data_IF_812894232885
#
_entry.id   IF_812894232885
#
_cell.length_a   1.000
_cell.length_b   1.000
_cell.length_c   1.000
_cell.angle_alpha   90.00
_cell.angle_beta   90.00
_cell.angle_gamma   90.00
#
_symmetry.space_group_name_H-M   'P 1'
#
loop_
_entity.id
_entity.type
_entity.pdbx_description
1 polymer ?
#
# COMPACT_ATOMS: atom_id res chain seq x y z
N UNK A 1 15.29 24.12 -1.72
CA UNK A 1 14.94 22.84 -2.02
C UNK A 1 13.39 22.78 -1.62
N UNK A 2 12.13 22.74 -1.84
CA UNK A 2 10.74 22.98 -1.18
C UNK A 2 10.96 21.43 -0.01
N UNK A 3 10.04 21.77 1.22
CA UNK A 3 10.46 20.70 2.47
C UNK A 3 9.38 19.58 1.95
N UNK A 4 9.58 18.37 1.44
CA UNK A 4 8.96 17.24 1.29
C UNK A 4 7.60 17.11 2.85
N UNK A 5 6.64 17.34 2.10
CA UNK A 5 5.47 17.22 3.09
C UNK A 5 5.13 15.54 3.54
N UNK A 6 6.11 15.18 4.39
CA UNK A 6 5.52 14.04 4.20
C UNK A 6 4.24 13.23 4.75
N UNK A 7 3.58 12.56 4.50
CA UNK A 7 2.06 11.85 4.81
C UNK A 7 2.17 11.67 6.41
N UNK A 8 1.35 12.13 7.40
CA UNK A 8 0.59 11.44 8.51
C UNK A 8 -0.16 10.51 8.29
N UNK A 9 -0.08 9.38 8.32
CA UNK A 9 -1.10 8.18 8.41
C UNK A 9 -2.00 8.13 9.25
N UNK A 10 -2.28 9.50 10.34
CA UNK A 10 -2.96 9.44 11.16
C UNK A 10 -3.97 10.74 10.85
N UNK A 11 -4.29 11.37 10.00
CA UNK A 11 -4.36 12.59 8.98
C UNK A 11 -5.78 12.06 8.36
N UNK A 12 -5.52 10.54 7.66
CA UNK A 12 -6.66 9.67 6.87
C UNK A 12 -7.15 9.36 7.48
N UNK A 13 -8.41 8.87 6.98
CA UNK A 13 -9.40 8.23 7.49
C UNK A 13 -10.21 8.31 8.85
N UNK A 14 -10.31 9.46 9.09
CA UNK A 14 -10.40 9.88 10.71
C UNK A 14 -11.94 9.59 11.17
N UNK A 15 -12.58 9.70 10.31
CA UNK A 15 -14.54 9.67 10.32
C UNK A 15 -14.62 8.14 9.81
N UNK A 16 -13.75 7.51 9.09
CA UNK A 16 -14.25 6.19 8.68
C UNK A 16 -13.35 4.88 10.08
N UNK A 17 -12.70 5.63 11.06
CA UNK A 17 -11.82 5.14 11.94
C UNK A 17 -13.16 5.17 12.95
N UNK A 18 -13.88 6.10 13.44
CA UNK A 18 -15.01 6.35 13.94
C UNK A 18 -15.92 5.76 13.79
N UNK A 19 -16.08 5.77 12.56
CA UNK A 19 -17.17 4.56 12.19
C UNK A 19 -17.24 2.79 12.78
N UNK A 20 -15.75 2.30 12.06
CA UNK A 20 -15.41 1.25 12.47
C UNK A 20 -15.51 1.22 14.05
N UNK A 21 -15.02 1.98 14.56
CA UNK A 21 -15.51 1.82 16.34
C UNK A 21 -16.92 1.79 17.03
N UNK A 22 -17.28 2.63 16.35
CA UNK A 22 -19.34 2.62 16.48
C UNK A 22 -19.77 0.75 16.14
N UNK A 23 -19.19 0.64 15.06
CA UNK A 23 -19.30 -0.89 14.90
C UNK A 23 -19.25 -2.02 16.15
N UNK A 24 -17.79 -1.89 15.86
CA UNK A 24 -16.96 -2.59 17.49
C UNK A 24 -17.87 -2.64 18.66
N UNK A 25 -18.00 -1.14 19.31
CA UNK A 25 -18.54 -1.35 20.30
C UNK A 25 -20.22 -1.60 20.45
N UNK A 26 -20.84 -1.73 19.28
CA UNK A 26 -22.01 -2.02 18.79
C UNK A 26 -22.29 -3.90 19.12
N UNK A 27 -20.91 -4.20 18.12
CA UNK A 27 -21.08 -5.92 18.48
C UNK A 27 -20.49 -6.34 19.52
N UNK A 28 -19.86 -5.49 20.15
CA UNK A 28 -19.37 -6.17 21.72
C UNK A 28 -20.59 -5.76 23.34
N UNK A 29 -21.51 -5.00 22.72
CA UNK A 29 -23.11 -4.52 22.86
C UNK A 29 -23.90 -5.47 22.88
N UNK A 30 -24.04 -6.12 21.49
CA UNK A 30 -25.03 -6.87 20.88
C UNK A 30 -24.61 -8.74 21.75
N UNK A 31 -23.05 -9.20 22.05
CA UNK A 31 -22.55 -10.40 22.14
C UNK A 31 -22.87 -10.22 23.62
N UNK A 32 -23.18 -9.21 24.37
CA UNK A 32 -23.59 -9.12 25.89
C UNK A 32 -24.98 -9.57 25.99
N UNK A 33 -26.12 -9.49 25.08
CA UNK A 33 -27.34 -9.59 24.68
C UNK A 33 -27.70 -11.11 24.91
N UNK A 34 -28.67 -11.88 26.02
CA UNK A 34 -28.67 -13.29 25.72
C UNK A 34 -29.35 -13.42 24.57
N UNK A 35 -29.34 -14.63 24.01
CA UNK A 35 -29.68 -14.64 22.32
C UNK A 35 -31.19 -14.47 22.53
N UNK A 36 -31.74 -14.64 21.70
CA UNK A 36 -33.44 -14.43 21.13
C UNK A 36 -33.74 -15.73 21.74
N UNK A 37 -33.08 -16.96 21.61
CA UNK A 37 -33.90 -18.40 21.93
C UNK A 37 -34.14 -17.93 23.46
N UNK A 38 -32.71 -17.72 24.03
CA UNK A 38 -32.39 -17.99 25.35
C UNK A 38 -33.71 -16.98 26.45
N UNK A 39 -33.63 -15.85 25.74
CA UNK A 39 -34.58 -15.02 26.12
C UNK A 39 -36.12 -15.27 26.16
N UNK A 40 -36.83 -15.75 24.71
CA UNK A 40 -37.85 -16.51 24.56
C UNK A 40 -38.41 -17.70 25.92
N UNK A 41 -37.34 -18.54 26.07
CA UNK A 41 -37.21 -19.51 27.20
C UNK A 41 -37.73 -18.76 28.64
N UNK A 42 -36.72 -17.55 28.87
CA UNK A 42 -36.89 -16.81 30.21
C UNK A 42 -38.42 -15.84 30.61
N UNK A 43 -38.81 -15.92 29.07
CA UNK A 43 -39.81 -15.43 29.09
C UNK A 43 -41.06 -16.26 29.08
N UNK A 44 -41.15 -17.67 28.61
CA UNK A 44 -41.94 -18.62 29.15
C UNK A 44 -42.10 -18.83 30.47
N UNK A 45 -40.83 -19.28 30.93
CA UNK A 45 -41.13 -19.63 32.92
C UNK A 45 -41.31 -18.24 33.12
N UNK A 46 -41.24 -17.05 32.93
CA UNK A 46 -41.66 -15.86 34.00
C UNK A 46 -42.88 -15.73 33.57
N UNK A 47 -44.03 -16.53 32.60
CA UNK A 47 -45.14 -16.44 32.28
C UNK A 47 -46.13 -16.91 33.22
N UNK A 48 -45.87 -18.19 33.14
CA UNK A 48 -46.08 -18.80 34.69
C UNK A 48 -45.91 -18.70 36.25
N UNK A 49 -45.79 -17.45 36.59
CA UNK A 49 -45.33 -16.64 37.74
C UNK A 49 -45.69 -15.01 37.42
N UNK A 50 -46.62 -14.56 36.57
CA UNK A 50 -46.82 -13.38 36.70
C UNK A 50 -47.75 -12.84 37.28
N UNK A 51 -47.65 -12.07 38.25
CA UNK A 51 -48.74 -11.26 39.23
C UNK A 51 -49.55 -10.86 39.39
N UNK A 52 -49.64 -10.03 37.99
CA UNK A 52 -50.54 -9.33 37.41
C UNK A 52 -51.46 -9.30 35.98
N UNK A 53 -52.48 -9.44 35.21
CA UNK A 53 -52.94 -9.58 34.08
C UNK A 53 -52.37 -8.49 33.35
N UNK A 54 -51.88 -7.34 33.50
CA UNK A 54 -51.15 -6.04 32.42
C UNK A 54 -49.90 -7.12 32.62
N UNK A 55 -49.08 -7.25 33.37
CA UNK A 55 -47.92 -7.93 33.32
C UNK A 55 -47.88 -9.36 32.35
N UNK A 56 -49.08 -10.16 32.48
CA UNK A 56 -49.22 -11.29 31.51
C UNK A 56 -49.69 -10.96 30.40
N UNK A 57 -50.09 -9.91 29.68
CA UNK A 57 -50.08 -9.54 28.67
C UNK A 57 -48.96 -9.12 28.13
N UNK A 58 -48.53 -8.24 28.58
CA UNK A 58 -46.41 -7.49 28.21
C UNK A 58 -46.12 -8.56 28.06
N UNK A 59 -46.07 -9.92 28.76
CA UNK A 59 -45.16 -10.73 28.70
C UNK A 59 -45.19 -11.79 27.39
N UNK A 60 -46.68 -11.97 26.82
CA UNK A 60 -47.49 -12.69 25.67
C UNK A 60 -47.21 -11.59 24.46
N UNK A 61 -47.17 -10.67 24.39
CA UNK A 61 -47.03 -9.64 23.19
C UNK A 61 -45.05 -9.73 23.11
N UNK A 62 -44.83 -9.90 24.09
CA UNK A 62 -43.18 -10.28 23.85
C UNK A 62 -42.96 -11.46 23.57
N UNK A 63 -42.80 -12.19 23.59
CA UNK A 63 -43.41 -13.76 23.49
C UNK A 63 -43.75 -14.02 21.98
N UNK A 64 -44.91 -13.61 21.70
CA UNK A 64 -45.33 -13.20 20.09
C UNK A 64 -44.21 -12.34 19.22
N UNK A 65 -43.48 -11.77 19.57
CA UNK A 65 -42.58 -10.65 18.68
C UNK A 65 -41.16 -11.86 19.15
N UNK A 66 -40.86 -12.13 20.22
CA UNK A 66 -39.48 -12.98 19.99
C UNK A 66 -39.56 -14.79 19.13
N UNK A 67 -40.78 -15.02 19.16
CA UNK A 67 -40.72 -15.86 17.58
C UNK A 67 -41.30 -15.62 16.41
N UNK A 68 -42.02 -14.39 15.74
CA UNK A 68 -41.51 -13.88 14.90
C UNK A 68 -40.90 -13.50 14.06
N UNK A 69 -39.46 -12.83 14.94
CA UNK A 69 -38.17 -12.83 15.18
C UNK A 69 -37.14 -14.15 14.84
N UNK A 70 -37.22 -15.45 15.28
CA UNK A 70 -36.57 -16.50 15.54
C UNK A 70 -37.31 -16.92 14.06
N UNK A 71 -39.01 -17.05 13.80
CA UNK A 71 -39.43 -17.59 12.25
C UNK A 71 -38.68 -17.18 11.19
N UNK A 72 -38.83 -15.55 11.23
CA UNK A 72 -38.30 -14.58 9.72
C UNK A 72 -37.10 -14.54 9.95
N UNK A 73 -35.94 -15.19 10.90
CA UNK A 73 -34.75 -15.07 10.73
C UNK A 73 -34.32 -13.23 10.97
N UNK A 74 -34.93 -12.67 11.79
CA UNK A 74 -35.13 -10.83 11.64
C UNK A 74 -34.03 -11.20 12.74
N UNK A 75 -33.19 -11.44 13.05
CA UNK A 75 -31.67 -11.37 13.59
C UNK A 75 -30.70 -10.45 13.11
N UNK A 76 -31.07 -10.18 12.08
CA UNK A 76 -29.79 -9.28 11.45
C UNK A 76 -30.27 -7.51 11.68
N UNK A 77 -29.80 -7.27 12.66
CA UNK A 77 -29.86 -5.76 12.98
C UNK A 77 -28.52 -4.84 12.24
N UNK A 78 -29.00 -4.08 11.62
CA UNK A 78 -27.91 -3.83 10.78
C UNK A 78 -26.43 -2.55 11.66
N UNK A 79 -25.26 -3.56 11.21
CA UNK A 79 -24.07 -3.08 12.17
C UNK A 79 -24.06 -1.44 11.83
N UNK A 80 -24.34 -1.07 11.09
CA UNK A 80 -24.40 0.74 11.18
C UNK A 80 -25.78 1.10 11.41
N UNK A 81 -26.16 1.84 12.46
CA UNK A 81 -27.48 2.29 12.30
C UNK A 81 -28.29 3.43 11.07
N UNK A 82 -28.92 3.45 11.03
CA UNK A 82 -29.44 4.06 9.57
C UNK A 82 -29.66 5.50 9.38
N UNK A 83 -29.67 6.24 10.22
CA UNK A 83 -29.23 7.68 11.17
C UNK A 83 -27.72 8.06 10.52
N UNK A 84 -27.08 6.94 10.52
CA UNK A 84 -25.66 6.94 9.98
C UNK A 84 -25.29 7.04 8.41
N UNK A 85 -26.19 5.96 8.47
CA UNK A 85 -25.27 5.29 6.96
C UNK A 85 -25.05 6.26 5.95
N UNK A 86 -25.95 7.16 5.73
CA UNK A 86 -25.30 8.17 4.83
C UNK A 86 -24.31 9.23 5.26
N UNK A 87 -24.14 9.48 5.76
CA UNK A 87 -23.17 10.35 6.74
C UNK A 87 -21.77 9.27 6.51
N UNK A 88 -21.58 8.07 6.88
CA UNK A 88 -20.65 7.15 6.59
C UNK A 88 -19.95 6.85 5.65
N UNK A 89 -21.35 6.97 4.75
CA UNK A 89 -21.14 6.96 3.01
C UNK A 89 -20.62 7.82 2.52
N UNK A 90 -21.03 9.08 2.96
CA UNK A 90 -20.29 10.63 1.84
C UNK A 90 -18.72 10.15 2.79
N UNK A 91 -18.94 10.51 4.13
CA UNK A 91 -17.31 10.61 4.61
C UNK A 91 -16.66 9.51 4.56
N UNK A 92 -16.92 8.77 3.90
CA UNK A 92 -15.51 7.44 3.71
C UNK A 92 -15.34 7.87 2.23
N UNK A 93 -16.42 8.17 1.12
CA UNK A 93 -16.26 8.71 -0.12
C UNK A 93 -15.31 9.79 -0.40
N UNK A 94 -15.74 11.19 0.93
CA UNK A 94 -14.61 12.20 0.62
C UNK A 94 -12.98 11.59 0.87
N UNK A 95 -13.16 11.34 2.05
CA UNK A 95 -11.67 10.50 2.47
C UNK A 95 -10.68 10.04 1.44
N UNK A 96 -11.36 8.63 0.74
CA UNK A 96 -10.78 8.38 -0.59
C UNK A 96 -10.85 9.29 -1.49
N UNK A 97 -11.17 10.08 -2.11
CA UNK A 97 -11.29 11.10 -2.51
C UNK A 97 -9.62 11.66 -2.47
N UNK A 98 -9.69 12.56 -0.80
CA UNK A 98 -8.68 12.93 -0.75
C UNK A 98 -7.23 12.50 -0.72
N UNK A 99 -7.52 11.11 -0.39
CA UNK A 99 -6.01 10.24 -0.13
C UNK A 99 -5.88 9.72 -1.97
N UNK A 100 -6.93 9.39 -2.61
CA UNK A 100 -6.28 9.11 -3.91
C UNK A 100 -5.54 10.82 -4.64
N UNK A 101 -5.96 11.60 -4.51
CA UNK A 101 -5.66 13.59 -4.70
C UNK A 101 -3.87 12.63 -4.55
N UNK A 102 -3.76 13.36 -3.16
CA UNK A 102 -2.67 13.41 -2.54
C UNK A 102 -1.22 11.89 -3.13
N UNK A 103 -2.49 10.69 -3.52
CA UNK A 103 -1.35 9.81 -4.11
C UNK A 103 -0.79 10.23 -5.45
N UNK A 104 -2.06 10.76 -6.10
CA UNK A 104 -1.61 11.21 -7.71
C UNK A 104 -0.39 12.31 -7.93
N UNK A 105 -0.62 13.44 -6.41
CA UNK A 105 0.26 13.93 -6.56
C UNK A 105 1.68 14.00 -6.25
N UNK A 106 1.90 13.16 -5.33
CA UNK A 106 3.04 12.46 -4.82
C UNK A 106 3.44 11.30 -6.27
N UNK A 107 2.71 10.59 -6.97
CA UNK A 107 2.98 10.09 -8.19
C UNK A 107 3.69 11.25 -9.31
N UNK A 108 2.66 12.26 -9.71
CA UNK A 108 3.19 13.13 -10.41
C UNK A 108 4.91 13.88 -9.83
N UNK A 109 4.87 13.82 -8.66
CA UNK A 109 6.27 14.40 -8.41
C UNK A 109 7.42 13.35 -8.58
N UNK A 110 7.49 11.65 -8.13
CA UNK A 110 8.02 11.01 -8.51
C UNK A 110 8.14 10.77 -9.84
N UNK A 111 7.40 11.35 -11.23
CA UNK A 111 7.41 10.90 -12.27
C UNK A 111 8.64 12.38 -12.75
N UNK A 112 8.47 13.62 -12.16
CA UNK A 112 8.96 14.43 -12.48
C UNK A 112 10.61 14.28 -12.21
N UNK A 113 10.63 13.58 -11.13
CA UNK A 113 11.95 13.16 -10.66
C UNK A 113 12.93 12.27 -11.22
N UNK A 114 12.16 11.00 -11.63
CA UNK A 114 12.66 10.01 -11.72
C UNK A 114 13.27 9.80 -13.52
N UNK A 115 11.86 11.11 -14.27
CA UNK A 115 12.18 11.09 -15.55
C UNK A 115 13.87 12.09 -15.83
N UNK A 116 14.10 13.59 -14.69
CA UNK A 116 15.04 13.76 -14.30
C UNK A 116 16.20 13.09 -14.49
N UNK A 117 16.13 11.86 -13.70
CA UNK A 117 17.32 10.76 -12.91
C UNK A 117 17.58 9.95 -14.56
N UNK A 118 16.49 9.69 -15.21
CA UNK A 118 16.64 8.99 -16.15
C UNK A 118 17.65 9.70 -17.50
N UNK A 119 16.70 10.83 -17.87
CA UNK A 119 17.26 11.38 -18.95
C UNK A 119 18.36 12.46 -18.72
N UNK A 120 19.17 12.92 -17.93
CA UNK A 120 20.40 14.24 -17.96
C UNK A 120 20.87 13.25 -16.66
N UNK A 121 20.60 12.65 -15.66
CA UNK A 121 21.74 11.56 -14.95
C UNK A 121 22.63 10.81 -14.94
N UNK A 122 21.71 9.81 -15.78
CA UNK A 122 22.29 8.35 -16.14
C UNK A 122 23.28 8.44 -17.56
N UNK A 123 22.80 9.59 -18.15
CA UNK A 123 23.79 10.06 -19.44
C UNK A 123 25.23 10.67 -18.81
N UNK A 124 25.17 11.41 -17.79
CA UNK A 124 26.22 11.96 -17.34
C UNK A 124 27.40 11.12 -16.94
N UNK A 125 26.57 9.70 -15.95
CA UNK A 125 27.62 8.96 -15.14
C UNK A 125 28.11 8.00 -16.31
N UNK A 126 26.93 7.50 -17.31
CA UNK A 126 27.72 7.14 -18.60
C UNK A 126 29.01 7.34 -19.42
N UNK A 127 28.98 8.62 -19.45
CA UNK A 127 29.67 9.67 -20.04
C UNK A 127 30.91 9.42 -19.23
N UNK A 128 30.76 9.65 -17.95
CA UNK A 128 32.13 9.74 -16.88
C UNK A 128 32.75 8.26 -16.91
N UNK A 129 32.04 7.24 -16.86
CA UNK A 129 32.43 6.02 -17.75
C UNK A 129 33.41 5.70 -18.38
N UNK A 130 32.97 6.46 -19.39
CA UNK A 130 33.42 6.38 -20.91
C UNK A 130 34.87 7.16 -21.11
N UNK A 131 34.94 8.39 -20.24
CA UNK A 131 35.85 8.58 -20.51
C UNK A 131 36.76 8.35 -19.22
N UNK A 132 36.84 7.62 -18.14
CA UNK A 132 37.34 7.22 -17.63
C UNK A 132 38.10 6.00 -18.08
N UNK A 133 37.49 5.00 -18.88
CA UNK A 133 38.08 4.14 -19.83
C UNK A 133 38.92 4.36 -21.09
N UNK A 134 38.70 5.78 -21.25
CA UNK A 134 39.69 6.23 -22.34
C UNK A 134 41.10 6.74 -22.02
N UNK A 135 40.56 7.62 -20.72
CA UNK A 135 41.63 8.08 -19.57
C UNK A 135 42.92 6.56 -19.50
N UNK A 136 42.11 5.48 -19.28
CA UNK A 136 43.58 4.01 -18.85
C UNK A 136 44.24 3.85 -20.39
N UNK A 137 43.83 4.24 -21.71
CA UNK A 137 44.42 4.12 -23.00
C UNK A 137 45.63 4.24 -22.99
N UNK A 138 45.95 5.59 -22.86
CA UNK A 138 47.67 6.06 -22.69
C UNK A 138 47.99 4.62 -21.87
N UNK A 139 48.26 4.43 -20.76
CA UNK A 139 48.59 3.68 -19.56
C UNK A 139 48.50 2.00 -20.19
N UNK A 140 47.98 1.44 -20.99
CA UNK A 140 47.62 0.17 -21.94
C UNK A 140 49.08 0.44 -23.08
N UNK A 141 48.70 1.83 -23.72
CA UNK A 141 49.87 1.64 -24.78
C UNK A 141 51.85 1.82 -24.25
N UNK A 142 51.74 2.13 -23.10
CA UNK A 142 52.99 2.61 -22.47
C UNK A 142 53.16 1.14 -22.44
N UNK A 143 52.33 0.53 -21.58
CA UNK A 143 52.43 -0.85 -20.92
C UNK A 143 53.10 -1.56 -22.60
N UNK A 144 52.36 -2.08 -23.46
CA UNK A 144 52.37 -2.58 -25.00
C UNK A 144 53.96 -2.23 -25.33
N UNK A 145 54.27 -0.37 -25.16
CA UNK A 145 55.88 -0.12 -25.86
C UNK A 145 56.71 -0.79 -24.96
N UNK A 146 56.78 -1.02 -23.82
CA UNK A 146 57.55 -1.76 -23.06
C UNK A 146 57.82 -3.44 -22.52
N UNK A 147 56.57 -3.86 -23.08
CA UNK A 147 56.65 -5.34 -23.56
C UNK A 147 57.23 -6.02 -24.48
N UNK A 148 57.91 -6.85 -24.27
CA UNK A 148 58.88 -7.94 -24.95
C UNK A 148 57.92 -9.05 -24.78
N UNK A 149 57.52 -9.77 -26.35
CA UNK A 149 56.88 -10.85 -26.45
C UNK A 149 58.02 -12.20 -26.76
N UNK A 150 58.11 -12.93 -25.81
CA UNK A 150 59.16 -13.95 -26.21
C UNK A 150 58.58 -15.51 -25.74
N UNK A 151 59.32 -16.97 -25.71
CA UNK A 151 58.87 -17.97 -25.56
C UNK A 151 58.70 -18.33 -23.86
N UNK A 152 59.37 -17.56 -23.03
CA UNK A 152 59.13 -17.69 -21.29
C UNK A 152 58.22 -17.07 -20.91
N UNK A 153 57.16 -15.74 -21.49
CA UNK A 153 55.84 -14.85 -21.18
C UNK A 153 55.23 -16.17 -20.67
N UNK A 154 54.76 -15.56 -19.39
CA UNK A 154 53.69 -16.14 -18.14
C UNK A 154 52.50 -15.72 -18.28
N UNK A 155 52.25 -14.62 -19.23
CA UNK A 155 50.98 -14.08 -19.78
C UNK A 155 50.71 -12.88 -20.77
N UNK A 156 49.60 -13.30 -21.12
CA UNK A 156 49.59 -12.76 -22.88
C UNK A 156 49.24 -11.54 -22.24
N UNK A 157 49.37 -10.88 -23.73
CA UNK A 157 49.90 -9.03 -22.85
C UNK A 157 47.77 -8.88 -23.00
N UNK A 158 47.17 -9.58 -23.68
CA UNK A 158 45.65 -9.37 -23.82
C UNK A 158 45.29 -9.50 -22.14
N UNK A 159 45.82 -10.11 -21.49
CA UNK A 159 44.83 -10.50 -19.93
C UNK A 159 45.55 -9.36 -19.16
N UNK A 160 46.93 -8.35 -19.37
CA UNK A 160 47.17 -7.93 -18.89
C UNK A 160 46.72 -6.23 -19.30
N UNK A 161 46.02 -5.86 -20.20
CA UNK A 161 45.85 -4.81 -21.21
C UNK A 161 44.17 -4.96 -19.98
N UNK A 162 43.88 -6.14 -20.30
CA UNK A 162 42.42 -5.82 -19.34
C UNK A 162 42.29 -5.74 -17.94
N UNK A 163 43.32 -6.00 -17.14
CA UNK A 163 43.30 -5.52 -16.15
C UNK A 163 43.73 -4.27 -15.80
N UNK A 164 44.58 -3.75 -16.56
CA UNK A 164 44.93 -2.10 -16.31
C UNK A 164 43.95 -1.16 -17.25
N UNK A 165 42.84 -1.90 -18.12
CA UNK A 165 41.96 -0.74 -18.53
C UNK A 165 40.71 -0.17 -17.92
N UNK A 166 40.41 -1.48 -16.56
CA UNK A 166 39.54 -1.13 -15.74
C UNK A 166 40.08 0.07 -14.51
N UNK A 167 39.81 1.46 -14.58
CA UNK A 167 39.59 2.33 -13.41
C UNK A 167 38.61 2.14 -12.27
N UNK A 168 38.85 2.25 -11.48
CA UNK A 168 37.82 1.78 -9.93
C UNK A 168 36.58 3.13 -10.39
N UNK A 169 36.71 4.10 -11.17
CA UNK A 169 36.03 5.09 -11.11
C UNK A 169 35.15 4.47 -12.55
N UNK A 170 35.40 3.60 -12.95
CA UNK A 170 34.65 3.41 -14.42
C UNK A 170 33.87 2.18 -13.85
N UNK A 171 34.36 1.38 -12.73
CA UNK A 171 33.63 0.01 -12.52
C UNK A 171 32.54 1.20 -11.43
N UNK A 172 32.41 1.89 -10.65
CA UNK A 172 32.02 2.70 -9.41
C UNK A 172 30.75 3.38 -10.52
N UNK A 173 31.24 4.18 -11.41
CA UNK A 173 30.20 4.88 -12.35
C UNK A 173 29.28 3.71 -13.16
N UNK A 174 29.74 2.62 -13.50
CA UNK A 174 28.96 1.70 -14.23
C UNK A 174 27.94 0.33 -12.83
N UNK A 175 28.16 0.67 -12.17
CA UNK A 175 27.68 -0.04 -10.54
C UNK A 175 26.41 0.84 -9.87
N UNK A 176 26.47 2.25 -10.23
CA UNK A 176 25.87 3.57 -9.75
C UNK A 176 25.11 3.51 -11.00
N UNK A 177 25.17 3.85 -11.98
CA UNK A 177 23.97 3.49 -13.24
C UNK A 177 23.73 1.96 -13.25
N UNK A 178 23.82 1.13 -12.89
CA UNK A 178 23.12 -0.31 -12.21
C UNK A 178 21.86 0.29 -11.63
N UNK A 179 21.98 0.43 -10.58
CA UNK A 179 21.49 0.46 -9.31
C UNK A 179 20.77 1.74 -9.61
N UNK A 180 20.96 2.82 -10.15
CA UNK A 180 19.95 4.07 -10.53
C UNK A 180 18.83 3.39 -11.25
N UNK A 181 18.87 2.82 -12.33
CA UNK A 181 17.90 2.03 -13.23
C UNK A 181 17.16 1.31 -12.30
N UNK A 182 17.53 0.50 -11.68
CA UNK A 182 16.77 -0.28 -11.05
C UNK A 182 15.62 0.50 -9.74
N UNK A 183 16.50 1.66 -9.74
CA UNK A 183 15.36 2.15 -8.83
C UNK A 183 14.33 2.83 -9.20
N UNK A 184 14.71 3.37 -10.57
CA UNK A 184 13.95 4.04 -11.54
C UNK A 184 12.75 2.82 -11.94
N UNK A 185 13.13 1.50 -12.30
CA UNK A 185 12.35 0.99 -12.86
C UNK A 185 11.50 0.51 -11.39
N UNK A 186 12.03 0.60 -10.33
CA UNK A 186 10.71 0.50 -9.14
C UNK A 186 9.60 1.75 -9.05
N UNK A 187 10.54 2.53 -9.49
CA UNK A 187 9.87 3.85 -9.28
C UNK A 187 8.34 3.79 -10.30
N UNK A 188 9.04 3.25 -11.59
CA UNK A 188 7.83 3.28 -12.96
C UNK A 188 6.74 2.38 -12.29
N UNK A 189 7.30 1.46 -11.50
CA UNK A 189 6.27 0.14 -10.93
C UNK A 189 4.79 0.87 -10.15
N UNK A 190 5.71 1.50 -9.01
CA UNK A 190 4.69 2.73 -8.12
C UNK A 190 3.69 3.42 -9.09
N UNK A 191 3.94 3.83 -10.30
CA UNK A 191 3.36 4.71 -10.56
C UNK A 191 2.32 3.86 -11.13
N UNK A 192 2.29 2.42 -12.02
CA UNK A 192 1.55 1.57 -13.04
C UNK A 192 0.37 0.79 -11.50
N UNK A 193 0.97 0.66 -10.82
CA UNK A 193 -0.01 -0.44 -9.59
C UNK A 193 -1.26 0.22 -9.35
N UNK A 194 -1.57 1.67 -9.33
CA UNK A 194 -2.45 2.21 -8.93
C UNK A 194 -3.24 2.83 -9.55
N UNK A 195 -3.65 2.84 -10.81
CA UNK A 195 -4.26 3.28 -11.99
C UNK A 195 -5.17 2.42 -12.76
N UNK A 196 -5.19 0.99 -12.71
CA UNK A 196 -5.51 -0.73 -13.45
C UNK A 196 -7.09 -0.70 -12.71
N UNK A 197 -7.19 -0.84 -11.09
CA UNK A 197 -8.25 -1.33 -10.88
C UNK A 197 -10.05 -0.27 -10.74
N UNK A 198 -9.75 1.24 -10.18
CA UNK A 198 -10.91 2.02 -10.43
C UNK A 198 -11.74 2.04 -11.97
N UNK A 199 -11.21 1.49 -12.83
CA UNK A 199 -11.64 1.63 -13.86
C UNK A 199 -12.79 0.41 -14.73
N UNK A 200 -12.74 -0.73 -13.62
CA UNK A 200 -13.42 -1.97 -14.55
C UNK A 200 -14.44 -2.21 -13.61
N UNK A 201 -14.86 -1.50 -12.78
CA UNK A 201 -16.68 -1.83 -11.78
C UNK A 201 -17.57 -0.93 -12.26
N UNK A 202 -17.40 0.20 -13.45
CA UNK A 202 -18.49 1.06 -13.58
C UNK A 202 -19.17 0.78 -15.38
N UNK A 203 -18.81 -0.59 -15.84
CA UNK A 203 -19.80 -1.06 -16.64
C UNK A 203 -19.77 -2.60 -17.09
N UNK A 204 -21.16 -2.63 -16.35
CA UNK A 204 -21.81 -3.74 -16.34
C UNK A 204 -23.47 -4.00 -15.65
#
# INVERSE_FOLDING_TARGET
>A
MKKVKLIDANDYCVESRKAIQIVLERERTLGKKLKIRDRLELVRKHKNHAKSPDELEALEALEKQLERRIRFKQINERAIPEEHKEKVLRNAAVELQEANKMSDDLKAQISSRYKHLEDEVIPLIASIGDLERIKGAPMQVNFIIDYEIGEDTVFKVENIIRQLGHSQCEKLANDINFHLRKAIEGMKKLERTAGSKTQKEGEE
#
